data_IF_089704597973
#
_entry.id   IF_089704597973
#
_cell.length_a   1.000
_cell.length_b   1.000
_cell.length_c   1.000
_cell.angle_alpha   90.00
_cell.angle_beta   90.00
_cell.angle_gamma   90.00
#
_symmetry.space_group_name_H-M   'P 1'
#
loop_
_entity.id
_entity.type
_entity.pdbx_description
1 polymer ?
#
# COMPACT_ATOMS: atom_id res chain seq x y z
N UNK A 1 -32.45 14.83 39.89
CA UNK A 1 -32.20 14.83 38.60
C UNK A 1 -30.56 14.27 38.23
N UNK A 2 -30.35 13.26 38.02
CA UNK A 2 -29.22 12.37 38.49
C UNK A 2 -28.56 12.43 36.79
N UNK A 3 -27.38 12.71 36.41
CA UNK A 3 -27.02 12.66 35.74
C UNK A 3 -25.78 11.24 35.30
N UNK A 4 -26.88 10.55 34.27
CA UNK A 4 -26.00 9.31 33.59
C UNK A 4 -24.76 9.54 33.34
N UNK A 5 -23.68 8.46 33.71
CA UNK A 5 -22.39 8.35 33.30
C UNK A 5 -21.94 7.69 32.26
N UNK A 6 -21.43 8.10 30.70
CA UNK A 6 -21.69 7.16 29.23
C UNK A 6 -20.63 5.70 30.22
N UNK A 7 -20.27 5.51 28.81
CA UNK A 7 -19.34 4.34 29.14
C UNK A 7 -18.29 4.52 28.50
N UNK A 8 -17.18 5.24 29.31
CA UNK A 8 -15.96 5.92 28.99
C UNK A 8 -14.91 4.73 29.02
N UNK A 9 -14.15 4.73 27.86
CA UNK A 9 -12.91 4.18 27.61
C UNK A 9 -11.89 3.69 28.63
N UNK A 10 -11.90 2.09 28.65
CA UNK A 10 -10.96 2.26 30.00
C UNK A 10 -9.38 2.16 29.25
N UNK A 11 -8.52 3.01 30.04
CA UNK A 11 -7.02 2.91 29.70
C UNK A 11 -6.40 1.77 30.24
N UNK A 12 -6.04 0.75 29.08
CA UNK A 12 -5.27 -0.53 29.33
C UNK A 12 -3.74 0.11 30.18
N UNK A 13 -3.58 0.11 31.33
CA UNK A 13 -2.15 0.50 32.48
C UNK A 13 -2.10 -1.07 33.30
N UNK A 14 -1.07 -1.49 32.66
CA UNK A 14 -0.12 -2.81 34.27
C UNK A 14 -0.91 -4.08 34.59
N UNK A 15 -0.80 -5.16 33.22
CA UNK A 15 -0.52 -6.47 33.68
C UNK A 15 0.92 -6.89 33.55
N UNK A 16 1.89 -6.50 34.35
CA UNK A 16 2.87 -6.46 34.71
C UNK A 16 3.17 -7.35 35.62
N UNK A 17 2.78 -8.12 36.61
CA UNK A 17 2.63 -8.83 38.00
C UNK A 17 1.36 -9.91 37.70
N UNK A 18 1.72 -11.19 36.89
CA UNK A 18 0.92 -12.39 37.30
C UNK A 18 2.22 -13.35 36.67
N UNK A 19 3.17 -13.72 37.42
CA UNK A 19 4.07 -15.27 37.06
C UNK A 19 4.74 -15.33 38.63
N UNK A 20 4.32 -14.85 39.34
CA UNK A 20 4.57 -15.07 40.63
C UNK A 20 3.97 -15.87 41.79
N UNK A 21 3.88 -16.88 41.59
CA UNK A 21 2.50 -17.94 41.95
C UNK A 21 2.38 -18.90 41.05
N UNK A 22 2.99 -19.87 40.62
CA UNK A 22 3.87 -21.39 40.23
C UNK A 22 4.56 -22.22 41.29
N UNK A 23 3.82 -22.80 42.52
CA UNK A 23 4.26 -23.19 43.44
C UNK A 23 4.97 -24.75 43.12
N UNK A 24 6.21 -24.97 41.93
CA UNK A 24 6.40 -25.95 41.73
C UNK A 24 7.74 -26.06 42.46
N UNK A 25 8.48 -25.20 43.05
CA UNK A 25 9.44 -25.15 43.65
C UNK A 25 9.12 -25.20 44.68
N UNK A 26 9.09 -26.49 45.52
CA UNK A 26 9.97 -27.26 46.81
C UNK A 26 11.11 -26.52 47.29
N UNK A 27 11.14 -25.79 48.28
CA UNK A 27 11.65 -25.55 48.72
C UNK A 27 12.76 -26.84 49.95
N UNK A 28 13.93 -26.69 49.08
CA UNK A 28 15.13 -27.73 49.57
C UNK A 28 15.40 -26.34 50.93
N UNK A 29 15.36 -27.07 52.57
CA UNK A 29 15.66 -26.29 53.30
C UNK A 29 17.59 -26.55 53.22
N UNK A 30 18.45 -25.57 53.24
CA UNK A 30 20.37 -25.22 53.06
C UNK A 30 20.76 -26.53 52.55
N UNK A 31 21.29 -26.10 51.12
CA UNK A 31 22.53 -26.09 50.87
C UNK A 31 23.31 -25.25 50.98
N UNK A 32 24.33 -25.05 52.17
CA UNK A 32 25.29 -24.49 51.90
C UNK A 32 26.23 -24.54 50.70
N UNK A 33 26.52 -22.92 50.14
CA UNK A 33 26.80 -23.20 48.64
C UNK A 33 28.59 -23.07 48.74
N UNK A 34 28.99 -24.81 48.61
CA UNK A 34 29.86 -25.36 48.59
C UNK A 34 30.75 -24.17 47.25
N UNK A 35 32.10 -23.85 47.32
CA UNK A 35 32.89 -22.44 46.54
C UNK A 35 32.62 -23.87 45.36
N UNK A 36 32.63 -22.89 44.03
CA UNK A 36 32.34 -23.84 43.10
C UNK A 36 34.27 -24.10 42.42
N UNK A 37 33.79 -24.85 41.96
CA UNK A 37 35.33 -25.92 41.51
C UNK A 37 35.46 -24.26 40.55
N UNK A 38 36.79 -24.06 40.33
CA UNK A 38 36.98 -22.84 39.22
C UNK A 38 37.46 -23.41 38.05
N UNK A 39 36.92 -22.88 36.89
CA UNK A 39 36.54 -23.34 35.51
C UNK A 39 38.34 -24.17 35.15
N UNK A 40 39.04 -23.83 35.58
CA UNK A 40 40.50 -24.37 35.27
C UNK A 40 40.86 -25.48 36.39
N UNK A 41 39.95 -25.78 36.81
CA UNK A 41 40.15 -27.35 37.84
C UNK A 41 40.89 -28.62 36.77
N UNK A 42 42.02 -29.37 37.42
CA UNK A 42 42.32 -30.43 36.70
C UNK A 42 40.71 -30.93 36.87
N UNK A 43 40.59 -31.96 35.76
CA UNK A 43 39.66 -33.20 35.11
C UNK A 43 39.69 -33.97 35.93
N UNK A 44 38.77 -34.45 36.42
CA UNK A 44 39.01 -35.83 37.23
C UNK A 44 39.17 -36.99 35.84
N UNK A 45 40.79 -37.40 36.18
CA UNK A 45 40.67 -38.49 35.08
C UNK A 45 39.28 -39.55 34.77
N UNK A 46 38.79 -39.83 36.10
CA UNK A 46 37.49 -40.90 35.50
C UNK A 46 35.96 -40.00 35.47
N UNK A 47 36.32 -38.70 35.17
CA UNK A 47 35.29 -38.19 34.58
C UNK A 47 35.00 -38.46 33.40
N UNK A 48 33.95 -39.44 32.96
CA UNK A 48 33.74 -39.67 31.15
C UNK A 48 33.39 -38.84 29.90
N UNK A 49 33.42 -37.14 30.67
CA UNK A 49 33.40 -36.23 30.04
C UNK A 49 32.57 -35.64 28.86
N UNK A 50 31.23 -36.43 29.13
CA UNK A 50 30.07 -36.78 28.53
C UNK A 50 28.82 -36.98 29.37
N UNK A 51 27.61 -36.36 29.32
CA UNK A 51 25.97 -36.62 30.19
C UNK A 51 25.97 -38.22 29.73
N UNK A 52 25.97 -38.53 31.10
CA UNK A 52 25.55 -39.94 30.97
C UNK A 52 24.20 -40.58 31.44
N UNK A 53 23.36 -39.21 31.16
CA UNK A 53 21.62 -39.40 31.39
C UNK A 53 21.47 -39.02 30.38
N UNK A 54 20.37 -40.10 29.71
CA UNK A 54 19.37 -39.88 28.42
C UNK A 54 18.38 -38.36 28.85
N UNK A 55 17.87 -38.21 28.01
CA UNK A 55 17.00 -36.87 28.05
C UNK A 55 15.27 -37.25 28.03
N UNK A 56 14.97 -36.80 28.88
CA UNK A 56 13.43 -37.38 29.46
C UNK A 56 12.53 -37.08 28.17
N UNK A 57 12.67 -38.04 27.31
CA UNK A 57 11.69 -37.64 26.31
C UNK A 57 10.03 -37.37 26.73
N UNK A 58 9.54 -37.81 27.34
CA UNK A 58 8.02 -37.27 27.93
C UNK A 58 8.42 -35.52 28.02
N UNK A 59 9.08 -35.24 28.81
CA UNK A 59 9.46 -33.36 29.07
C UNK A 59 9.70 -33.06 27.84
N UNK A 60 10.68 -33.62 27.17
CA UNK A 60 10.77 -32.73 25.73
C UNK A 60 9.75 -33.26 24.87
N UNK A 61 9.22 -33.69 24.90
CA UNK A 61 7.61 -33.95 24.13
C UNK A 61 6.19 -32.97 24.81
N UNK A 62 6.30 -32.91 26.19
CA UNK A 62 4.84 -31.90 26.66
C UNK A 62 5.74 -30.11 26.73
N UNK A 63 7.44 -30.23 26.72
CA UNK A 63 7.55 -28.72 26.16
C UNK A 63 7.35 -28.40 24.60
N UNK A 64 7.69 -28.93 23.94
CA UNK A 64 7.03 -29.03 22.51
C UNK A 64 5.89 -28.95 21.86
N UNK A 65 5.09 -29.74 22.66
CA UNK A 65 3.11 -29.81 22.81
C UNK A 65 2.62 -28.57 22.90
N UNK A 66 3.59 -27.68 24.31
CA UNK A 66 3.48 -26.35 24.95
C UNK A 66 3.45 -25.04 24.21
N UNK A 67 5.06 -25.63 23.69
CA UNK A 67 5.52 -24.42 22.62
C UNK A 67 4.39 -24.65 21.13
N UNK A 68 3.96 -25.30 20.60
CA UNK A 68 2.67 -25.50 19.33
C UNK A 68 1.78 -24.84 19.83
N UNK A 69 1.23 -25.03 20.96
CA UNK A 69 0.03 -24.87 21.49
C UNK A 69 -0.03 -23.51 21.80
N UNK A 70 1.04 -22.48 22.18
CA UNK A 70 1.10 -21.10 22.30
C UNK A 70 1.12 -20.35 21.15
N UNK A 71 2.15 -21.18 19.82
CA UNK A 71 1.78 -20.46 18.88
C UNK A 71 0.89 -20.86 17.92
N UNK A 72 -0.33 -21.78 18.50
CA UNK A 72 -1.50 -21.70 17.72
C UNK A 72 -2.61 -21.15 18.51
N UNK A 73 -2.40 -20.84 20.14
CA UNK A 73 -3.44 -20.31 20.43
C UNK A 73 -3.29 -18.23 20.35
N UNK A 74 -1.79 -18.06 19.66
CA UNK A 74 -1.22 -16.35 19.10
C UNK A 74 -2.10 -16.66 17.41
N UNK A 75 -2.20 -17.33 17.02
CA UNK A 75 -3.09 -17.20 15.35
C UNK A 75 -4.05 -17.47 15.49
N UNK A 76 -4.76 -18.48 16.60
CA UNK A 76 -6.11 -18.22 16.88
C UNK A 76 -6.72 -17.19 17.00
N UNK A 77 -5.84 -16.15 18.28
CA UNK A 77 -6.38 -15.12 18.75
C UNK A 77 -6.64 -13.96 17.62
N UNK A 78 -5.19 -13.90 16.93
CA UNK A 78 -4.73 -12.94 16.20
C UNK A 78 -6.42 -13.10 14.93
N UNK A 79 -6.43 -14.32 14.36
CA UNK A 79 -7.66 -14.64 13.33
C UNK A 79 -8.77 -13.98 14.10
N UNK A 80 -9.04 -14.57 15.15
CA UNK A 80 -10.57 -14.30 16.05
C UNK A 80 -10.87 -12.88 15.91
N UNK A 81 -9.69 -12.26 16.42
CA UNK A 81 -9.49 -10.31 16.63
C UNK A 81 -10.06 -9.79 15.40
N UNK A 82 -9.29 -10.11 14.24
CA UNK A 82 -9.59 -9.81 12.90
C UNK A 82 -11.13 -9.96 12.32
N UNK A 83 -11.67 -11.12 12.83
CA UNK A 83 -12.72 -11.54 12.56
C UNK A 83 -13.69 -10.61 12.98
N UNK A 84 -13.75 -10.43 14.78
CA UNK A 84 -14.54 -9.55 15.53
C UNK A 84 -14.20 -7.95 15.16
N UNK A 85 -13.40 -7.66 14.98
CA UNK A 85 -13.31 -6.35 14.29
C UNK A 85 -13.70 -6.14 12.62
N UNK A 86 -13.21 -6.64 12.06
CA UNK A 86 -14.40 -6.68 10.63
C UNK A 86 -15.98 -6.88 10.78
N UNK A 87 -16.48 -7.77 11.25
CA UNK A 87 -17.66 -7.53 11.76
C UNK A 87 -18.40 -6.98 12.42
N UNK A 88 -17.44 -6.13 13.25
CA UNK A 88 -18.01 -4.63 13.87
C UNK A 88 -17.72 -3.54 13.34
N UNK A 89 -16.93 -3.91 12.66
CA UNK A 89 -16.65 -2.24 11.13
C UNK A 89 -18.22 -2.74 10.12
N UNK A 90 -18.37 -3.91 9.65
CA UNK A 90 -19.29 -3.62 8.94
C UNK A 90 -20.43 -3.16 9.41
N UNK A 91 -20.41 -3.62 10.86
CA UNK A 91 -22.21 -3.04 11.08
C UNK A 91 -22.15 -1.80 11.32
N UNK A 92 -20.97 -0.84 11.59
CA UNK A 92 -20.91 0.08 11.70
C UNK A 92 -21.18 1.33 10.65
N UNK A 93 -20.81 0.43 8.99
CA UNK A 93 -20.81 0.96 7.92
C UNK A 93 -22.72 0.92 7.62
N UNK A 94 -22.93 2.26 7.09
CA UNK A 94 -24.23 2.29 6.43
C UNK A 94 -24.17 1.49 5.46
N UNK A 95 -25.45 0.74 5.39
CA UNK A 95 -25.89 -0.38 4.31
C UNK A 95 -25.66 0.86 2.86
N UNK A 96 -24.97 0.53 1.61
CA UNK A 96 -24.81 0.96 0.62
C UNK A 96 -26.39 0.69 -0.32
N UNK A 97 -26.38 2.00 -0.82
CA UNK A 97 -27.55 2.37 -1.41
C UNK A 97 -27.66 1.29 -2.56
N UNK A 98 -28.77 1.12 -3.53
CA UNK A 98 -28.38 0.13 -4.92
C UNK A 98 -27.73 1.15 -6.23
N UNK A 99 -27.64 2.48 -5.84
CA UNK A 99 -26.94 3.61 -6.77
C UNK A 99 -25.68 3.39 -6.33
N UNK A 100 -25.08 3.16 -4.98
CA UNK A 100 -23.48 2.95 -4.21
C UNK A 100 -23.20 1.89 -5.33
N UNK A 101 -24.40 1.09 -5.54
CA UNK A 101 -23.85 -0.35 -5.74
C UNK A 101 -23.69 -0.90 -7.19
N UNK A 102 -24.19 0.06 -8.27
CA UNK A 102 -24.46 0.07 -9.38
C UNK A 102 -23.54 -0.02 -10.31
N UNK A 103 -23.53 -1.14 -10.88
CA UNK A 103 -22.23 -1.51 -11.95
C UNK A 103 -22.66 0.32 -12.97
N UNK A 104 -21.31 0.69 -13.14
CA UNK A 104 -20.96 2.34 -13.54
C UNK A 104 -20.35 1.79 -15.11
N UNK A 105 -21.19 1.74 -15.83
CA UNK A 105 -20.49 1.70 -17.47
C UNK A 105 -20.80 2.36 -18.01
N UNK A 106 -18.94 3.37 -17.99
CA UNK A 106 -18.89 4.91 -18.52
C UNK A 106 -19.34 4.47 -19.78
N UNK A 107 -19.83 5.63 -20.72
CA UNK A 107 -20.23 5.81 -22.02
C UNK A 107 -19.24 5.16 -22.95
N UNK A 108 -19.20 4.60 -24.15
CA UNK A 108 -18.38 4.59 -25.00
C UNK A 108 -17.47 5.85 -25.42
N UNK A 109 -15.91 5.68 -25.71
CA UNK A 109 -15.29 6.77 -25.90
C UNK A 109 -15.76 7.03 -27.69
N UNK A 110 -16.10 8.81 -27.44
CA UNK A 110 -16.50 9.28 -28.69
C UNK A 110 -15.63 8.60 -29.95
N UNK A 111 -14.85 8.31 -30.46
CA UNK A 111 -13.94 8.37 -31.80
C UNK A 111 -14.22 9.27 -32.51
N UNK A 112 -13.45 9.20 -33.39
CA UNK A 112 -13.70 9.94 -35.17
C UNK A 112 -14.08 8.85 -35.82
N UNK A 113 -15.16 9.31 -36.54
CA UNK A 113 -15.97 7.99 -37.47
C UNK A 113 -14.64 7.81 -38.58
N UNK A 114 -14.05 8.86 -39.06
CA UNK A 114 -13.05 8.17 -40.20
C UNK A 114 -11.89 9.43 -40.27
N UNK A 115 -11.19 9.23 -39.35
CA UNK A 115 -10.16 10.30 -39.35
C UNK A 115 -9.22 10.15 -40.90
N UNK A 116 -9.34 9.56 -41.56
CA UNK A 116 -8.45 9.77 -43.06
C UNK A 116 -9.03 11.12 -44.10
N UNK A 117 -10.25 10.56 -44.28
CA UNK A 117 -11.15 11.51 -44.75
C UNK A 117 -11.09 12.87 -44.29
N UNK A 118 -11.24 13.03 -43.01
CA UNK A 118 -11.67 14.76 -42.52
C UNK A 118 -9.74 15.13 -42.61
N UNK A 119 -8.59 14.29 -42.69
CA UNK A 119 -7.39 14.58 -42.79
C UNK A 119 -7.42 15.33 -44.09
N UNK A 120 -7.59 14.46 -45.32
CA UNK A 120 -7.77 14.68 -46.68
C UNK A 120 -8.60 16.17 -46.61
N UNK A 121 -9.58 16.35 -46.29
CA UNK A 121 -10.58 17.07 -46.83
C UNK A 121 -9.79 18.54 -45.73
N UNK A 122 -9.07 18.63 -44.90
CA UNK A 122 -8.10 19.69 -44.16
C UNK A 122 -7.40 19.94 -45.10
N UNK A 123 -6.32 18.80 -45.60
CA UNK A 123 -5.49 19.03 -46.97
C UNK A 123 -5.96 19.98 -47.82
N UNK A 124 -7.17 19.49 -48.42
CA UNK A 124 -7.60 20.17 -49.56
C UNK A 124 -7.87 21.21 -49.44
N UNK A 125 -8.88 21.47 -48.45
CA UNK A 125 -9.10 23.41 -48.32
C UNK A 125 -7.91 24.24 -47.65
N UNK A 126 -6.44 23.48 -47.60
CA UNK A 126 -5.70 24.23 -46.69
C UNK A 126 -4.65 24.63 -48.33
N UNK A 127 -4.46 23.37 -49.54
CA UNK A 127 -4.13 23.51 -50.53
C UNK A 127 -5.01 24.47 -51.54
N UNK A 128 -5.98 24.66 -51.26
CA UNK A 128 -7.11 25.50 -52.10
C UNK A 128 -6.62 26.75 -51.75
N UNK A 129 -6.50 27.24 -50.16
CA UNK A 129 -6.02 28.72 -49.76
C UNK A 129 -4.53 28.81 -50.15
N UNK A 130 -3.88 28.11 -50.62
CA UNK A 130 -2.68 28.55 -51.04
C UNK A 130 -2.25 28.31 -51.94
N UNK A 131 -2.70 28.10 -52.92
CA UNK A 131 -3.14 27.81 -54.49
C UNK A 131 -3.75 29.03 -55.11
N UNK A 132 -4.79 29.60 -54.15
CA UNK A 132 -5.61 30.57 -54.96
C UNK A 132 -5.92 31.69 -54.35
N UNK A 133 -6.58 32.83 -55.18
CA UNK A 133 -6.59 34.53 -54.23
C UNK A 133 -7.59 33.96 -53.89
N UNK A 134 -7.93 35.08 -52.98
CA UNK A 134 -8.94 35.49 -52.21
C UNK A 134 -8.96 36.51 -51.02
N UNK A 135 -9.38 36.89 -50.21
CA UNK A 135 -9.72 37.62 -48.77
C UNK A 135 -8.94 36.99 -47.84
N UNK A 136 -8.16 37.63 -47.00
CA UNK A 136 -7.65 36.89 -45.55
C UNK A 136 -8.83 37.49 -44.43
N UNK A 137 -9.85 38.32 -44.84
CA UNK A 137 -10.70 39.08 -43.72
C UNK A 137 -12.26 39.15 -44.42
N UNK A 138 -12.91 38.96 -42.94
CA UNK A 138 -14.82 39.14 -43.96
C UNK A 138 -14.59 40.60 -44.27
N UNK A 139 -14.39 41.06 -44.09
CA UNK A 139 -14.79 42.81 -44.54
C UNK A 139 -13.86 42.84 -45.96
N UNK A 140 -13.03 42.65 -46.60
CA UNK A 140 -12.21 41.97 -47.46
C UNK A 140 -11.73 43.32 -47.78
N UNK A 141 -10.85 43.78 -47.04
CA UNK A 141 -10.07 44.43 -46.87
C UNK A 141 -8.44 44.49 -47.46
N UNK A 142 -7.92 42.77 -46.56
CA UNK A 142 -6.81 42.63 -47.18
C UNK A 142 -7.31 41.72 -48.24
N UNK A 143 -6.65 41.34 -49.42
CA UNK A 143 -6.84 40.51 -50.42
C UNK A 143 -5.26 39.29 -49.91
N UNK A 144 -5.96 38.19 -50.25
CA UNK A 144 -4.77 37.17 -50.27
C UNK A 144 -4.15 36.90 -52.13
N UNK A 145 -3.15 36.52 -52.09
CA UNK A 145 -2.47 36.28 -53.48
C UNK A 145 -2.08 33.97 -53.09
N UNK A 146 -2.36 33.92 -54.20
CA UNK A 146 -1.12 32.32 -53.80
C UNK A 146 0.13 32.57 -53.62
N UNK A 147 0.49 31.79 -53.26
CA UNK A 147 2.02 31.54 -52.23
C UNK A 147 2.95 31.59 -53.31
N UNK A 148 3.00 30.93 -54.34
CA UNK A 148 4.10 30.62 -55.44
C UNK A 148 4.38 32.72 -56.21
N UNK A 149 2.85 33.11 -56.26
CA UNK A 149 3.02 34.41 -56.59
C UNK A 149 3.23 35.54 -55.16
N UNK A 150 3.09 35.06 -54.05
CA UNK A 150 3.91 36.37 -53.18
C UNK A 150 5.58 35.88 -53.30
N UNK A 151 5.97 34.95 -53.58
CA UNK A 151 7.33 34.37 -53.62
C UNK A 151 8.06 35.31 -54.35
N UNK A 152 7.37 34.90 -55.52
CA UNK A 152 7.87 35.44 -56.85
C UNK A 152 8.37 37.22 -56.89
N UNK A 153 7.44 37.99 -56.09
CA UNK A 153 7.17 38.97 -55.62
C UNK A 153 8.16 39.75 -54.97
N UNK A 154 8.58 39.17 -53.34
CA UNK A 154 9.01 39.20 -52.51
C UNK A 154 10.29 38.53 -53.16
N UNK A 155 11.04 37.96 -53.91
CA UNK A 155 12.32 37.49 -54.15
C UNK A 155 13.09 39.01 -54.67
N UNK A 156 14.48 39.01 -53.81
CA UNK A 156 15.36 40.42 -54.56
C UNK A 156 14.96 40.84 -53.31
N UNK A 157 13.93 41.28 -52.14
CA UNK A 157 13.82 42.09 -51.73
C UNK A 157 13.26 41.85 -50.43
N UNK A 158 14.00 43.01 -49.50
CA UNK A 158 13.77 42.88 -48.13
C UNK A 158 12.35 42.32 -47.27
N UNK A 159 11.96 41.82 -46.42
CA UNK A 159 10.94 41.68 -45.93
C UNK A 159 10.70 43.04 -44.29
N UNK A 160 11.77 43.70 -44.65
CA UNK A 160 11.32 44.34 -43.04
C UNK A 160 10.57 45.44 -43.43
N UNK A 161 9.91 45.80 -42.52
CA UNK A 161 8.49 46.83 -42.79
C UNK A 161 9.47 48.34 -43.01
N UNK A 162 8.72 49.17 -43.70
CA UNK A 162 9.23 50.57 -43.89
C UNK A 162 9.44 51.44 -42.74
N UNK A 163 10.53 51.58 -42.45
CA UNK A 163 10.48 52.72 -41.02
C UNK A 163 9.08 53.99 -41.38
N UNK A 164 7.88 53.70 -40.74
CA UNK A 164 7.36 54.84 -40.47
C UNK A 164 7.57 56.34 -40.15
#
# INVERSE_FOLDING_TARGET
MSPRPGPGLIPAILAGLTLRGSGLLGARPGSAIAPGKPANAPRDPDDPGYETRDVKVRNTALVMAGLALSVLSVIGTMVWMMGAFSASQRRALPTLTKQQTAPLTPPPPNLQADPYADLDHQRAAAEARLSGYGYSDPARTRARIPVDRAMDLVVGRSLDAPER
#
